data_IF_073789608645
#
_entry.id   IF_073789608645
#
_cell.length_a   1.000
_cell.length_b   1.000
_cell.length_c   1.000
_cell.angle_alpha   90.00
_cell.angle_beta   90.00
_cell.angle_gamma   90.00
#
_symmetry.space_group_name_H-M   'P 1'
#
loop_
_entity.id
_entity.type
_entity.pdbx_description
1 polymer ?
#
# COMPACT_ATOMS: atom_id res chain seq x y z
N UNK A 1 -5.29 -6.93 7.81
CA UNK A 1 -4.12 -5.90 7.46
C UNK A 1 -4.57 -4.50 7.63
N UNK A 2 -4.27 -3.58 7.86
CA UNK A 2 -4.60 -2.32 7.86
C UNK A 2 -4.34 -1.77 6.26
N UNK A 3 -4.71 -0.56 5.98
CA UNK A 3 -5.07 -0.13 4.99
C UNK A 3 -3.20 -0.04 4.12
N UNK A 4 -2.89 0.88 4.96
CA UNK A 4 -1.24 1.06 5.02
C UNK A 4 -0.26 -0.18 4.87
N UNK A 5 -0.70 -1.36 5.23
CA UNK A 5 -0.06 -2.27 5.40
C UNK A 5 -0.28 -2.92 3.69
N UNK A 6 -1.29 -3.38 3.36
CA UNK A 6 -2.22 -3.55 1.89
C UNK A 6 -1.50 -2.95 1.12
N UNK A 7 -1.24 -1.01 1.07
CA UNK A 7 -0.37 -0.45 0.48
C UNK A 7 0.93 -0.86 -0.17
N UNK A 8 1.80 -1.26 0.97
CA UNK A 8 2.93 -1.24 1.32
C UNK A 8 3.17 -2.67 0.60
N UNK A 9 2.46 -3.48 0.77
CA UNK A 9 2.34 -4.88 0.09
C UNK A 9 2.13 -4.59 -1.15
N UNK A 10 1.55 -4.38 -2.01
CA UNK A 10 0.93 -3.96 -3.07
C UNK A 10 2.44 -3.35 -3.66
N UNK A 11 2.17 -2.08 -3.18
CA UNK A 11 3.75 -1.78 -3.89
C UNK A 11 4.92 -2.49 -3.96
N UNK A 12 5.71 -3.18 -2.91
CA UNK A 12 6.49 -3.92 -2.88
C UNK A 12 6.53 -5.27 -3.87
N UNK A 13 5.21 -5.55 -4.09
CA UNK A 13 4.74 -6.81 -5.35
C UNK A 13 5.15 -6.23 -6.38
N UNK A 14 4.85 -5.09 -7.20
CA UNK A 14 5.01 -4.21 -7.87
C UNK A 14 6.47 -3.89 -8.35
N UNK A 15 7.85 -4.37 -7.00
CA UNK A 15 8.14 -3.35 -7.23
C UNK A 15 8.98 -2.13 -7.50
N UNK A 16 7.88 -1.15 -6.75
CA UNK A 16 7.98 0.39 -6.83
C UNK A 16 8.42 0.78 -5.76
N UNK A 17 9.09 2.11 -5.72
CA UNK A 17 9.99 2.49 -4.47
C UNK A 17 8.67 3.71 -4.02
N UNK A 18 9.31 3.71 -2.98
CA UNK A 18 8.42 5.22 -2.04
C UNK A 18 8.71 6.12 -2.48
N UNK A 19 9.52 6.30 -3.34
CA UNK A 19 10.11 7.54 -3.95
C UNK A 19 9.47 7.87 -4.62
N UNK A 20 8.97 6.81 -5.78
CA UNK A 20 8.47 6.97 -7.46
C UNK A 20 6.75 7.41 -6.43
N UNK A 21 6.08 6.60 -5.85
CA UNK A 21 5.27 6.46 -4.92
C UNK A 21 4.44 8.61 -4.54
N UNK A 22 5.70 8.53 -3.95
CA UNK A 22 5.75 10.07 -3.36
C UNK A 22 5.82 10.62 -4.43
N UNK A 23 6.55 11.18 -5.78
CA UNK A 23 6.63 11.72 -6.42
C UNK A 23 5.12 12.32 -7.39
N UNK A 24 4.72 10.74 -7.35
CA UNK A 24 3.13 10.54 -8.49
C UNK A 24 2.12 11.18 -7.44
N UNK A 25 1.96 11.02 -6.29
CA UNK A 25 1.00 11.67 -5.51
C UNK A 25 1.76 13.06 -5.29
N UNK A 26 2.73 13.25 -5.33
CA UNK A 26 2.89 14.90 -5.25
C UNK A 26 3.37 14.76 -3.37
N UNK A 27 3.94 14.31 -3.04
CA UNK A 27 4.13 14.32 -1.75
C UNK A 27 5.38 13.77 -1.38
N UNK A 28 5.85 14.43 -0.35
CA UNK A 28 7.63 14.26 0.02
C UNK A 28 7.74 12.52 0.19
N UNK A 29 8.80 12.43 -0.22
CA UNK A 29 8.93 10.69 0.82
C UNK A 29 8.68 10.35 1.82
N UNK A 30 9.14 11.11 2.95
CA UNK A 30 8.92 11.11 4.34
C UNK A 30 7.50 10.77 4.35
N UNK A 31 6.82 11.82 3.63
CA UNK A 31 5.27 12.07 3.67
C UNK A 31 4.87 10.54 3.78
N UNK A 32 4.82 10.13 2.42
CA UNK A 32 4.80 8.99 2.06
C UNK A 32 5.09 7.85 3.00
N UNK A 33 6.26 7.96 3.56
CA UNK A 33 6.54 7.37 4.37
C UNK A 33 5.82 6.45 5.57
N UNK A 34 5.03 7.96 6.17
CA UNK A 34 4.59 8.04 7.46
C UNK A 34 3.22 7.38 7.11
N UNK A 35 2.79 7.60 5.91
CA UNK A 35 1.47 6.77 5.60
C UNK A 35 1.45 5.32 5.56
N UNK A 36 2.67 4.57 5.17
CA UNK A 36 3.04 3.27 4.77
C UNK A 36 3.15 2.36 5.74
N UNK A 37 3.69 3.48 6.97
CA UNK A 37 3.49 2.91 8.58
C UNK A 37 2.46 3.25 9.50
N UNK A 38 1.25 3.75 8.99
CA UNK A 38 -0.04 3.78 9.76
C UNK A 38 0.39 5.07 10.72
N UNK A 39 1.28 5.84 10.57
CA UNK A 39 1.81 7.24 11.49
C UNK A 39 0.57 8.16 10.87
N UNK A 40 0.22 8.12 9.74
CA UNK A 40 -1.09 9.22 8.69
C UNK A 40 -2.21 8.50 8.31
N UNK A 41 -2.82 8.97 8.16
CA UNK A 41 -3.91 8.16 7.10
C UNK A 41 -3.65 8.33 5.66
N UNK A 42 -4.16 7.14 5.23
CA UNK A 42 -4.25 7.30 3.24
C UNK A 42 -5.51 7.96 3.09
N UNK A 43 -5.59 9.12 2.25
CA UNK A 43 -7.20 9.63 2.30
C UNK A 43 -7.43 8.51 1.18
N UNK A 44 -9.23 8.67 1.03
CA UNK A 44 -9.43 7.83 -0.23
C UNK A 44 -9.21 8.49 -1.88
N UNK A 45 -9.12 9.95 -1.71
CA UNK A 45 -8.16 10.44 -3.06
C UNK A 45 -6.98 9.45 -3.43
N UNK A 46 -5.68 9.48 -2.21
CA UNK A 46 -4.73 8.62 -1.98
C UNK A 46 -4.44 7.13 -2.99
N UNK A 47 -5.91 6.56 -2.09
CA UNK A 47 -6.07 5.25 -2.48
C UNK A 47 -6.47 5.14 -3.58
N UNK A 48 -7.76 5.89 -4.31
CA UNK A 48 -7.83 6.10 -6.41
C UNK A 48 -6.59 6.08 -6.92
N UNK A 49 -6.07 7.30 -6.58
CA UNK A 49 -4.58 7.59 -7.11
C UNK A 49 -3.65 5.75 -7.21
N UNK A 50 -3.49 5.25 -5.86
CA UNK A 50 -2.58 4.64 -5.60
C UNK A 50 -2.62 3.26 -6.90
N UNK A 51 -4.01 2.85 -6.45
CA UNK A 51 -4.55 1.72 -7.20
C UNK A 51 -4.62 1.57 -8.66
N UNK A 52 -4.61 3.54 -9.33
CA UNK A 52 -4.44 3.74 -10.82
C UNK A 52 -2.96 3.13 -11.10
N UNK A 53 -2.19 3.91 -9.96
CA UNK A 53 -0.08 3.85 -10.17
C UNK A 53 -0.18 2.38 -10.25
N UNK A 54 -0.55 1.60 -9.22
CA UNK A 54 -0.26 -0.05 -9.02
C UNK A 54 -0.94 -1.56 -10.33
N UNK A 55 -1.89 -0.41 -10.83
CA UNK A 55 -2.55 -1.01 -11.82
C UNK A 55 -3.81 -2.13 -11.28
N UNK A 56 -4.01 -2.14 -10.03
CA UNK A 56 -5.03 -2.47 -9.25
C UNK A 56 -6.26 -1.96 -9.32
N UNK A 57 -7.37 -3.00 -9.20
CA UNK A 57 -8.52 -2.23 -8.39
C UNK A 57 -9.13 -1.75 -7.02
N UNK A 58 -9.55 -0.90 -6.88
CA UNK A 58 -9.52 0.17 -5.63
C UNK A 58 -9.95 -0.63 -4.63
N UNK A 59 -10.94 -1.32 -4.96
CA UNK A 59 -12.06 -2.54 -4.39
C UNK A 59 -11.02 -3.12 -3.66
N UNK A 60 -9.48 -3.69 -4.31
CA UNK A 60 -8.67 -4.75 -3.22
C UNK A 60 -8.25 -4.04 -1.86
N UNK A 61 -8.61 -2.49 -1.42
CA UNK A 61 -8.62 -2.16 -0.23
C UNK A 61 -9.24 -2.17 0.53
N UNK A 62 -10.80 -2.54 0.53
CA UNK A 62 -11.40 -2.98 0.89
C UNK A 62 -12.02 -4.27 1.11
N UNK A 63 -11.48 -5.10 0.66
CA UNK A 63 -11.58 -7.04 0.14
C UNK A 63 -11.49 -7.64 1.90
N UNK A 64 -12.37 -7.65 2.44
CA UNK A 64 -12.20 -8.78 3.60
C UNK A 64 -11.00 -10.06 3.29
N UNK A 65 -11.23 -10.58 2.32
CA UNK A 65 -10.45 -11.75 1.67
C UNK A 65 -9.21 -11.60 2.09
N UNK A 66 -8.98 -10.54 1.45
CA UNK A 66 -7.37 -9.56 1.48
C UNK A 66 -6.81 -9.36 2.75
N UNK A 67 -7.64 -9.73 3.81
CA UNK A 67 -7.01 -9.36 5.57
C UNK A 67 -6.79 -11.05 5.64
N UNK A 68 -7.12 -11.71 5.44
CA UNK A 68 -7.14 -13.38 5.71
C UNK A 68 -5.58 -13.99 4.92
N UNK A 69 -5.39 -13.36 3.39
CA UNK A 69 -4.29 -14.14 2.68
C UNK A 69 -3.10 -13.79 2.97
N UNK A 70 -2.43 -12.53 3.92
CA UNK A 70 -1.52 -12.08 3.63
C UNK A 70 -0.65 -12.61 5.12
N UNK A 71 -1.62 -12.85 5.62
CA UNK A 71 -1.34 -13.36 7.06
C UNK A 71 0.16 -14.72 7.06
N UNK A 72 -0.51 -15.20 6.11
CA UNK A 72 0.15 -16.46 5.73
C UNK A 72 1.46 -16.45 4.60
N UNK A 73 1.50 -15.46 4.14
CA UNK A 73 3.13 -15.13 2.68
C UNK A 73 3.81 -14.66 3.98
N UNK A 74 3.37 -13.87 4.81
CA UNK A 74 4.48 -12.86 6.40
C UNK A 74 5.13 -14.20 6.95
N UNK A 75 4.58 -15.25 6.77
CA UNK A 75 5.24 -16.58 7.53
C UNK A 75 6.05 -17.13 7.02
N UNK A 76 5.76 -16.84 5.51
CA UNK A 76 6.83 -18.01 4.51
C UNK A 76 8.21 -17.64 4.50
N UNK A 77 8.31 -15.96 4.40
CA UNK A 77 9.19 -14.88 4.12
C UNK A 77 9.88 -14.60 5.08
N UNK A 78 9.45 -15.30 6.40
CA UNK A 78 10.49 -14.88 7.71
C UNK A 78 11.32 -16.66 8.07
N UNK A 79 11.75 -17.22 7.15
CA UNK A 79 12.10 -18.60 7.26
C UNK A 79 13.31 -18.71 6.42
#
# INVERSE_FOLDING_TARGET
MEINEIVKFLRNSKGISQTFLAKKLKLSVSGYNMKERGKRPITIKELEKIAIILEVPVSIFFDEKFHVKCKSIKSKVVS
#
